data_IF_797986615962
#
_entry.id   IF_797986615962
#
_cell.length_a   1.000
_cell.length_b   1.000
_cell.length_c   1.000
_cell.angle_alpha   90.00
_cell.angle_beta   90.00
_cell.angle_gamma   90.00
#
_symmetry.space_group_name_H-M   'P 1'
#
loop_
_entity.id
_entity.type
_entity.pdbx_description
1 polymer ?
#
# COMPACT_ATOMS: atom_id res chain seq x y z
N UNK A 1 -76.30 -25.43 3.13
CA UNK A 1 -74.33 -25.44 2.26
C UNK A 1 -73.97 -24.28 1.87
N UNK A 2 -74.93 -23.92 0.70
CA UNK A 2 -74.58 -22.78 -0.17
C UNK A 2 -74.63 -21.23 0.05
N UNK A 3 -75.19 -20.98 1.14
CA UNK A 3 -75.33 -19.38 1.58
C UNK A 3 -74.13 -18.82 2.73
N UNK A 4 -73.03 -20.05 3.05
CA UNK A 4 -72.22 -19.40 4.10
C UNK A 4 -70.75 -19.34 3.34
N UNK A 5 -70.81 -20.00 1.92
CA UNK A 5 -69.65 -19.71 1.20
C UNK A 5 -70.01 -18.58 0.69
N UNK A 6 -70.55 -17.77 0.24
CA UNK A 6 -70.67 -16.25 -0.20
C UNK A 6 -70.34 -15.02 0.98
N UNK A 7 -70.18 -15.43 1.90
CA UNK A 7 -69.84 -14.33 3.41
C UNK A 7 -68.53 -14.58 3.47
N UNK A 8 -67.75 -16.14 3.52
CA UNK A 8 -66.40 -16.12 3.63
C UNK A 8 -65.86 -14.93 2.27
N UNK A 9 -66.55 -15.35 1.40
CA UNK A 9 -65.49 -14.25 0.09
C UNK A 9 -65.34 -13.15 0.08
N UNK A 10 -66.44 -12.37 0.87
CA UNK A 10 -66.95 -10.98 0.70
C UNK A 10 -65.86 -10.42 2.00
N UNK A 11 -64.94 -11.24 2.77
CA UNK A 11 -64.42 -11.17 3.84
C UNK A 11 -63.13 -11.11 3.67
N UNK A 12 -62.44 -11.82 2.38
CA UNK A 12 -61.06 -11.82 2.12
C UNK A 12 -60.81 -10.88 1.36
N UNK A 13 -61.81 -10.01 0.12
CA UNK A 13 -61.67 -8.67 -0.34
C UNK A 13 -61.12 -7.72 0.30
N UNK A 14 -61.70 -7.55 1.83
CA UNK A 14 -61.63 -6.14 2.56
C UNK A 14 -60.27 -5.88 3.75
N UNK A 15 -58.81 -7.15 3.18
CA UNK A 15 -57.94 -6.45 4.05
C UNK A 15 -56.40 -6.26 3.14
N UNK A 16 -56.58 -5.98 1.82
CA UNK A 16 -55.62 -5.57 0.98
C UNK A 16 -55.70 -4.45 0.54
N UNK A 17 -56.03 -3.13 1.43
CA UNK A 17 -55.98 -1.51 1.18
C UNK A 17 -55.61 -1.14 2.91
N UNK A 18 -54.36 -1.09 2.93
CA UNK A 18 -53.45 0.21 4.36
C UNK A 18 -52.35 -0.61 4.31
N UNK A 19 -51.48 -0.77 3.06
CA UNK A 19 -49.99 -0.48 3.10
C UNK A 19 -49.64 1.33 2.29
N UNK A 20 -50.44 1.96 2.40
CA UNK A 20 -50.10 3.31 2.20
C UNK A 20 -48.58 3.79 3.20
N UNK A 21 -47.42 2.77 3.10
CA UNK A 21 -45.89 3.19 3.12
C UNK A 21 -45.99 4.92 2.33
N UNK A 22 -45.48 5.90 3.20
CA UNK A 22 -45.30 7.21 2.74
C UNK A 22 -43.88 6.60 1.97
N UNK A 23 -44.26 6.34 0.88
CA UNK A 23 -42.45 6.14 0.21
C UNK A 23 -42.48 7.71 -0.40
N UNK A 24 -41.57 8.47 1.07
CA UNK A 24 -40.64 10.16 0.59
C UNK A 24 -40.51 9.73 -0.90
N UNK A 25 -41.23 10.27 -1.55
CA UNK A 25 -40.05 10.73 -2.90
C UNK A 25 -38.95 11.35 -3.14
N UNK A 26 -38.10 10.12 -3.40
CA UNK A 26 -36.59 10.32 -3.15
C UNK A 26 -36.23 10.88 -5.10
N UNK A 27 -37.05 10.96 -5.56
CA UNK A 27 -36.72 11.40 -7.32
C UNK A 27 -35.29 12.48 -7.08
N UNK A 28 -34.74 12.03 -7.83
CA UNK A 28 -33.42 13.11 -8.04
C UNK A 28 -32.54 13.11 -6.89
N UNK A 29 -32.32 11.88 -6.19
CA UNK A 29 -31.41 11.31 -5.01
C UNK A 29 -31.11 10.27 -4.88
N UNK A 30 -29.65 10.24 -4.41
CA UNK A 30 -29.38 8.74 -4.25
C UNK A 30 -28.93 8.74 -3.08
N UNK A 31 -29.14 7.24 -2.49
CA UNK A 31 -28.22 6.89 -1.08
C UNK A 31 -27.09 6.55 -0.52
N UNK A 32 -26.66 7.37 0.30
CA UNK A 32 -25.32 6.46 0.53
C UNK A 32 -25.36 5.24 1.08
N UNK A 33 -24.40 4.53 0.45
CA UNK A 33 -24.61 2.79 0.40
C UNK A 33 -23.88 2.32 2.16
N UNK A 34 -22.69 2.79 1.78
CA UNK A 34 -21.92 1.98 3.21
C UNK A 34 -21.40 3.18 3.95
N UNK A 35 -20.65 3.46 5.44
CA UNK A 35 -20.14 4.10 5.79
C UNK A 35 -18.37 4.70 5.24
N UNK A 36 -17.96 5.22 4.94
CA UNK A 36 -16.67 5.46 4.56
C UNK A 36 -15.45 4.94 5.20
N UNK A 37 -15.75 4.64 5.95
CA UNK A 37 -14.93 3.55 6.78
C UNK A 37 -15.10 2.05 6.44
N UNK A 38 -15.93 1.69 6.02
CA UNK A 38 -16.42 0.00 5.33
C UNK A 38 -15.74 0.21 3.77
N UNK A 39 -15.59 1.48 3.05
CA UNK A 39 -14.74 1.73 1.87
C UNK A 39 -13.26 1.37 2.09
N UNK A 40 -12.44 1.42 2.76
CA UNK A 40 -11.32 1.61 2.82
C UNK A 40 -10.67 -0.21 2.93
N UNK A 41 -9.89 -0.44 1.79
CA UNK A 41 -9.53 -1.42 1.61
C UNK A 41 -10.19 -2.37 0.73
N UNK A 42 -11.29 -1.78 0.34
CA UNK A 42 -11.93 -2.27 -0.70
C UNK A 42 -11.18 -2.42 -2.32
N UNK A 43 -12.13 -2.92 -3.74
CA UNK A 43 -11.49 -2.75 -4.35
C UNK A 43 -12.00 -1.10 -5.15
N UNK A 44 -11.33 -0.32 -5.57
CA UNK A 44 -12.83 0.22 -6.30
C UNK A 44 -13.46 0.41 -6.98
N UNK A 45 -13.63 -0.78 -7.80
CA UNK A 45 -14.44 -0.91 -8.85
C UNK A 45 -15.47 -1.53 -8.44
N UNK A 46 -15.47 -1.93 -7.36
CA UNK A 46 -16.61 -2.81 -6.28
C UNK A 46 -17.46 -1.40 -6.04
N UNK A 47 -16.62 -0.44 -5.02
CA UNK A 47 -17.35 0.85 -4.88
C UNK A 47 -18.01 1.19 -5.57
N UNK A 48 -16.88 1.82 -6.62
CA UNK A 48 -18.13 2.38 -8.08
C UNK A 48 -19.51 1.86 -8.51
N UNK A 49 -19.29 0.98 -8.38
CA UNK A 49 -20.61 0.19 -8.78
C UNK A 49 -21.70 -0.07 -7.90
N UNK A 50 -21.12 -0.23 -6.11
CA UNK A 50 -22.31 0.10 -5.39
C UNK A 50 -22.77 1.43 -5.72
N UNK A 51 -22.20 2.66 -5.49
CA UNK A 51 -22.29 4.28 -5.45
C UNK A 51 -23.16 4.11 -6.69
N UNK A 52 -23.39 3.50 -7.76
CA UNK A 52 -24.14 3.64 -9.00
C UNK A 52 -25.18 3.20 -8.72
N UNK A 53 -24.97 1.46 -8.01
CA UNK A 53 -26.86 1.15 -8.06
C UNK A 53 -26.90 1.81 -7.02
N UNK A 54 -26.45 2.88 -6.06
CA UNK A 54 -27.40 3.75 -5.13
C UNK A 54 -27.47 4.96 -5.92
N UNK A 55 -27.99 5.12 -6.94
CA UNK A 55 -27.84 5.93 -7.87
C UNK A 55 -27.08 7.23 -8.05
N UNK A 56 -26.22 7.31 -7.74
CA UNK A 56 -24.52 8.66 -7.26
C UNK A 56 -24.25 8.11 -8.92
N UNK A 57 -24.53 9.45 -9.83
CA UNK A 57 -24.17 10.42 -10.99
C UNK A 57 -23.31 10.77 -11.59
N UNK A 58 -22.14 11.16 -10.02
CA UNK A 58 -21.01 11.96 -10.15
C UNK A 58 -20.00 11.25 -9.55
N UNK A 59 -19.08 10.36 -9.98
CA UNK A 59 -18.46 9.34 -9.15
C UNK A 59 -16.86 10.20 -9.93
N UNK A 60 -15.89 10.52 -9.43
CA UNK A 60 -14.60 10.84 -9.92
C UNK A 60 -13.72 9.70 -8.86
N UNK A 61 -12.74 9.34 -9.79
CA UNK A 61 -11.69 8.95 -9.05
C UNK A 61 -10.01 9.10 -9.04
N UNK A 62 -9.85 9.26 -8.15
CA UNK A 62 -8.12 10.23 -7.94
C UNK A 62 -7.64 9.16 -7.64
N UNK A 63 -6.60 8.57 -8.38
CA UNK A 63 -5.19 8.18 -8.44
C UNK A 63 -4.23 8.38 -6.86
N UNK A 64 -3.58 7.31 -6.49
CA UNK A 64 -2.73 7.46 -5.48
C UNK A 64 -1.27 6.56 -5.99
N UNK A 65 -0.89 7.45 -6.87
CA UNK A 65 0.34 6.69 -7.83
C UNK A 65 1.46 6.18 -6.35
N UNK A 66 1.15 5.36 -5.53
CA UNK A 66 2.07 5.53 -4.14
C UNK A 66 2.73 3.83 -4.57
N UNK A 67 2.03 2.55 -5.31
CA UNK A 67 2.41 1.37 -5.64
C UNK A 67 3.45 1.20 -5.73
N UNK A 68 4.63 0.85 -5.40
CA UNK A 68 6.08 0.76 -5.68
C UNK A 68 5.84 -1.71 -5.84
N UNK A 69 5.11 -1.68 -5.07
CA UNK A 69 5.18 -3.03 -5.04
C UNK A 69 3.69 -3.16 -4.50
N UNK A 70 2.61 -4.25 -5.40
CA UNK A 70 1.18 -4.45 -5.02
C UNK A 70 0.86 -5.58 -3.67
N UNK A 71 1.49 -5.41 -2.84
CA UNK A 71 1.51 -6.28 -2.14
C UNK A 71 0.88 -5.55 -0.18
N UNK A 72 1.43 -4.18 -0.29
CA UNK A 72 1.29 -4.03 1.02
C UNK A 72 -0.20 -3.36 0.99
N UNK A 73 -0.56 -2.83 -0.25
CA UNK A 73 -2.05 -2.23 -0.65
C UNK A 73 -2.08 -3.00 -2.24
N UNK A 74 -3.01 -3.37 -2.81
CA UNK A 74 -3.44 -3.74 -4.11
C UNK A 74 -3.62 -2.85 -4.77
N UNK A 75 -3.29 -3.05 -6.00
CA UNK A 75 -3.55 -2.54 -7.03
C UNK A 75 -5.15 -2.11 -7.51
N UNK A 76 -5.76 -1.00 -7.23
CA UNK A 76 -7.01 -0.87 -7.22
C UNK A 76 -7.65 -0.43 -5.42
N UNK A 77 -6.97 -1.08 -4.63
CA UNK A 77 -7.08 -0.76 -3.32
C UNK A 77 -7.64 0.90 -2.77
N UNK A 78 -9.01 1.16 -2.08
CA UNK A 78 -9.40 2.14 -1.86
C UNK A 78 -8.85 2.64 -0.28
N UNK A 79 -8.25 4.24 -0.76
CA UNK A 79 -7.56 4.63 0.27
C UNK A 79 -8.79 5.22 1.52
N UNK A 80 -9.46 5.91 0.61
CA UNK A 80 -11.05 6.66 0.99
C UNK A 80 -11.72 7.19 0.35
N UNK A 81 -12.96 7.28 0.63
CA UNK A 81 -14.31 7.69 -0.37
C UNK A 81 -14.90 9.02 0.60
N UNK A 82 -15.55 10.18 -0.60
CA UNK A 82 -16.17 11.73 0.05
C UNK A 82 -16.96 11.37 -0.68
N UNK A 83 -18.19 12.21 -0.12
CA UNK A 83 -19.66 12.18 -0.77
C UNK A 83 -19.94 13.41 -0.47
N UNK A 84 -19.92 14.82 -1.23
CA UNK A 84 -20.05 15.83 -0.99
C UNK A 84 -18.90 16.43 -0.70
N UNK A 85 -17.68 15.97 -0.48
CA UNK A 85 -16.39 16.26 0.47
C UNK A 85 -16.68 15.91 1.78
N UNK A 86 -17.37 15.11 2.40
CA UNK A 86 -17.63 14.60 3.53
C UNK A 86 -16.62 13.54 3.42
N UNK A 87 -15.38 13.41 4.07
CA UNK A 87 -14.74 11.85 4.56
C UNK A 87 -15.30 10.91 5.38
N UNK A 88 -16.18 11.56 6.03
CA UNK A 88 -16.90 10.74 7.48
C UNK A 88 -18.39 10.50 7.47
N UNK A 89 -18.51 10.38 5.95
CA UNK A 89 -19.98 10.20 5.77
C UNK A 89 -20.91 9.02 6.34
N UNK A 90 -22.16 9.08 6.83
CA UNK A 90 -22.69 8.25 7.47
C UNK A 90 -23.26 7.26 6.31
N UNK A 91 -23.56 6.04 6.51
CA UNK A 91 -24.87 5.53 5.69
C UNK A 91 -25.66 5.66 5.81
N UNK A 92 -26.62 5.07 4.68
CA UNK A 92 -28.29 5.26 4.56
C UNK A 92 -28.74 7.00 4.72
N UNK A 93 -27.66 7.72 4.26
CA UNK A 93 -28.54 9.39 3.93
C UNK A 93 -28.58 9.93 2.59
N UNK A 94 -29.63 10.24 2.31
CA UNK A 94 -30.12 10.48 1.10
C UNK A 94 -29.58 12.17 0.65
N UNK A 95 -28.86 11.81 -0.73
CA UNK A 95 -28.76 13.39 -1.48
C UNK A 95 -29.28 13.67 -2.55
N UNK A 96 -28.60 14.67 -3.34
CA UNK A 96 -29.12 14.61 -4.56
C UNK A 96 -27.80 13.71 -5.06
N UNK A 97 -28.90 13.31 -6.15
CA UNK A 97 -27.93 12.13 -7.32
C UNK A 97 -26.62 12.72 -8.04
N UNK A 98 -26.46 13.85 -8.08
CA UNK A 98 -25.44 14.47 -8.72
C UNK A 98 -24.65 14.83 -7.35
N UNK A 99 -24.63 14.69 -6.19
CA UNK A 99 -23.71 14.48 -5.25
C UNK A 99 -22.31 14.50 -5.96
N UNK A 100 -21.03 15.44 -5.71
CA UNK A 100 -19.67 14.60 -6.25
C UNK A 100 -19.28 13.77 -5.17
N UNK A 101 -19.08 12.57 -5.65
CA UNK A 101 -18.41 11.40 -5.08
C UNK A 101 -16.98 11.32 -5.51
N UNK A 102 -15.78 11.27 -4.62
CA UNK A 102 -14.25 10.88 -4.89
C UNK A 102 -14.28 9.84 -4.23
N UNK A 103 -13.69 9.09 -5.14
CA UNK A 103 -12.93 7.17 -4.55
C UNK A 103 -11.03 7.55 -4.91
N UNK A 104 -10.47 7.80 -3.87
CA UNK A 104 -8.99 7.59 -3.64
C UNK A 104 -8.66 6.09 -3.70
N UNK A 105 -7.87 5.57 -4.36
CA UNK A 105 -7.32 4.50 -4.79
C UNK A 105 -6.32 4.11 -4.77
N UNK A 106 -4.84 3.32 -4.37
CA UNK A 106 -3.62 3.10 -5.01
C UNK A 106 -3.89 2.48 -6.37
N UNK A 107 -2.69 2.43 -6.80
CA UNK A 107 -2.64 2.10 -8.25
C UNK A 107 -0.84 2.40 -8.51
N UNK A 108 -0.02 1.92 -9.65
CA UNK A 108 1.23 1.93 -9.83
C UNK A 108 1.51 3.06 -10.35
N UNK A 109 2.58 4.40 -10.36
CA UNK A 109 2.73 5.06 -11.42
C UNK A 109 2.48 4.74 -12.99
N UNK A 110 1.88 5.53 -13.45
CA UNK A 110 1.50 5.14 -14.69
C UNK A 110 2.92 5.63 -15.72
N UNK A 111 3.55 4.69 -16.48
CA UNK A 111 4.77 4.80 -17.28
C UNK A 111 4.37 5.83 -18.26
N UNK A 112 5.41 7.10 -18.60
CA UNK A 112 4.56 7.93 -19.50
C UNK A 112 5.44 7.03 -20.77
N UNK A 113 4.64 6.99 -21.99
CA UNK A 113 4.77 6.62 -22.81
C UNK A 113 5.24 7.57 -24.05
N UNK A 114 6.34 8.06 -24.02
CA UNK A 114 6.77 9.33 -25.16
C UNK A 114 6.65 8.24 -26.45
N UNK A 115 5.68 8.70 -26.87
CA UNK A 115 6.05 8.15 -28.53
C UNK A 115 7.37 9.13 -29.35
N UNK A 116 8.06 8.03 -29.42
CA UNK A 116 9.29 8.17 -30.35
C UNK A 116 8.29 8.36 -31.63
N UNK A 117 8.35 9.02 -32.45
CA UNK A 117 8.43 9.19 -34.07
C UNK A 117 9.86 8.89 -34.59
N UNK A 118 10.20 7.14 -34.59
CA UNK A 118 11.33 7.61 -35.97
C UNK A 118 11.23 7.82 -37.02
N UNK A 119 12.75 8.37 -37.41
CA UNK A 119 13.41 7.92 -38.59
C UNK A 119 14.92 6.92 -38.72
N UNK A 120 14.90 6.00 -39.26
CA UNK A 120 16.05 4.86 -39.36
C UNK A 120 16.70 5.67 -39.93
N UNK A 121 18.00 5.98 -39.36
CA UNK A 121 19.42 5.43 -40.43
C UNK A 121 20.67 4.90 -39.71
N UNK A 122 21.00 3.78 -40.84
CA UNK A 122 22.05 2.84 -39.92
C UNK A 122 23.60 3.82 -40.19
N UNK A 123 24.50 3.87 -39.11
CA UNK A 123 25.74 3.25 -39.74
C UNK A 123 26.71 3.62 -38.48
N UNK A 124 27.04 2.32 -37.91
CA UNK A 124 28.83 2.01 -37.11
C UNK A 124 29.36 3.03 -36.36
N UNK A 125 30.31 2.50 -34.87
CA UNK A 125 31.15 2.05 -35.10
C UNK A 125 31.75 3.43 -33.43
N UNK A 126 31.83 2.48 -32.70
CA UNK A 126 32.26 2.86 -31.31
C UNK A 126 32.73 4.22 -30.45
N UNK A 127 32.56 4.49 -29.27
CA UNK A 127 33.55 4.75 -28.37
C UNK A 127 32.01 4.45 -26.82
N UNK A 128 33.23 3.92 -26.11
CA UNK A 128 33.39 3.49 -24.69
C UNK A 128 32.99 5.06 -23.72
N UNK A 129 32.01 5.21 -23.40
CA UNK A 129 31.60 5.97 -22.43
C UNK A 129 30.14 5.92 -21.74
N UNK A 130 30.05 4.68 -20.38
CA UNK A 130 29.43 4.53 -20.07
C UNK A 130 28.37 5.39 -18.72
N UNK A 131 27.35 6.21 -19.95
CA UNK A 131 26.53 6.68 -19.13
C UNK A 131 25.33 5.87 -19.37
N UNK A 132 24.97 5.71 -17.83
CA UNK A 132 23.82 4.86 -17.61
C UNK A 132 22.93 5.74 -17.54
N UNK A 133 21.72 5.40 -18.29
CA UNK A 133 20.36 6.13 -18.96
C UNK A 133 19.43 5.67 -18.17
N UNK A 134 19.17 6.78 -16.82
CA UNK A 134 18.04 7.10 -15.79
C UNK A 134 17.09 6.53 -16.27
N UNK A 135 16.67 4.95 -16.69
CA UNK A 135 15.74 4.21 -16.87
C UNK A 135 15.12 3.09 -15.82
N UNK A 136 15.76 3.67 -14.86
CA UNK A 136 15.45 2.13 -13.75
C UNK A 136 15.35 2.72 -12.50
N UNK A 137 15.10 3.95 -12.09
CA UNK A 137 14.62 4.48 -10.63
C UNK A 137 13.39 3.68 -9.76
N UNK A 138 12.41 2.82 -10.76
CA UNK A 138 11.26 1.90 -9.93
C UNK A 138 11.27 0.83 -9.70
N UNK A 139 12.72 0.17 -10.32
CA UNK A 139 13.24 -1.25 -10.32
C UNK A 139 13.24 -1.62 -8.49
N UNK A 140 12.34 -2.39 -8.00
CA UNK A 140 13.37 -3.14 -6.68
C UNK A 140 14.59 -3.49 -7.11
N UNK A 141 15.99 -3.40 -6.58
CA UNK A 141 16.74 -4.37 -6.70
C UNK A 141 17.09 -5.39 -5.54
N UNK A 142 16.74 -6.77 -5.90
CA UNK A 142 16.87 -8.01 -5.33
C UNK A 142 17.84 -8.63 -5.56
N UNK A 143 18.52 -10.11 -4.84
CA UNK A 143 19.85 -10.44 -5.28
C UNK A 143 19.47 -11.25 -6.38
N UNK A 144 18.65 -11.20 -7.34
CA UNK A 144 18.72 -11.91 -8.43
C UNK A 144 18.96 -10.85 -9.99
N UNK A 145 18.59 -9.63 -9.35
CA UNK A 145 18.64 -8.76 -10.22
C UNK A 145 19.71 -7.85 -10.21
N UNK A 146 20.27 -7.72 -9.09
CA UNK A 146 21.78 -6.51 -8.71
C UNK A 146 22.49 -7.19 -7.83
N UNK A 147 23.71 -7.94 -8.44
CA UNK A 147 24.61 -8.43 -8.19
C UNK A 147 25.53 -7.62 -7.57
N UNK A 148 25.67 -6.51 -7.30
CA UNK A 148 26.51 -5.54 -5.90
C UNK A 148 25.58 -5.99 -4.44
N UNK A 149 24.40 -5.90 -4.62
CA UNK A 149 23.27 -5.95 -3.71
C UNK A 149 23.63 -7.66 -3.20
N UNK A 150 24.02 -8.53 -3.81
CA UNK A 150 24.11 -10.02 -3.10
C UNK A 150 25.49 -9.89 -2.85
N UNK A 151 26.36 -9.27 -3.61
CA UNK A 151 27.70 -9.14 -3.20
C UNK A 151 27.92 -8.95 -1.92
N UNK A 152 26.95 -7.33 -1.49
CA UNK A 152 27.45 -6.87 -0.40
C UNK A 152 26.96 -7.87 1.33
N UNK A 153 25.62 -8.52 0.98
CA UNK A 153 24.91 -9.18 1.68
C UNK A 153 25.65 -10.46 2.16
N UNK A 154 26.58 -11.20 1.11
CA UNK A 154 27.21 -11.95 1.32
C UNK A 154 28.62 -11.58 2.39
N UNK A 155 29.05 -10.76 2.48
CA UNK A 155 29.99 -9.87 3.22
C UNK A 155 30.06 -10.65 4.76
N UNK A 156 30.96 -11.17 5.01
CA UNK A 156 30.58 -11.51 6.55
C UNK A 156 31.60 -11.16 7.57
N UNK A 157 32.33 -9.58 6.75
CA UNK A 157 32.84 -8.74 7.83
C UNK A 157 32.24 -7.40 8.13
N UNK A 158 32.10 -7.14 9.43
CA UNK A 158 31.52 -5.81 10.23
C UNK A 158 31.78 -4.64 9.23
N UNK A 159 33.10 -4.24 8.55
CA UNK A 159 33.52 -3.55 8.27
C UNK A 159 34.21 -4.02 6.39
N UNK A 160 33.54 -3.17 5.61
CA UNK A 160 34.31 -4.07 4.04
C UNK A 160 33.98 -2.33 3.25
N UNK A 161 34.88 -2.02 2.41
CA UNK A 161 35.17 -0.23 1.64
C UNK A 161 33.87 -0.44 0.64
N UNK A 162 33.29 -1.83 0.29
CA UNK A 162 32.10 -1.97 -0.75
C UNK A 162 30.88 -1.47 -0.07
N UNK A 163 30.99 -1.39 1.45
CA UNK A 163 29.57 -0.88 1.85
C UNK A 163 29.30 0.43 1.41
N UNK A 164 30.10 1.35 1.49
CA UNK A 164 29.78 2.92 1.45
C UNK A 164 29.74 3.49 -0.39
N UNK A 165 30.82 2.19 -1.36
CA UNK A 165 30.76 2.35 -2.20
C UNK A 165 29.01 2.18 -2.88
N UNK A 166 28.85 1.13 -1.99
CA UNK A 166 27.49 0.51 -2.38
C UNK A 166 26.40 1.51 -2.31
N UNK A 167 26.13 2.14 -1.17
CA UNK A 167 25.36 3.12 -0.35
C UNK A 167 25.70 4.57 -1.31
N UNK A 168 26.60 4.95 -1.89
CA UNK A 168 26.60 5.93 -2.48
C UNK A 168 26.24 5.77 -4.10
N UNK A 169 26.57 4.60 -4.65
CA UNK A 169 26.03 4.00 -5.87
C UNK A 169 24.23 3.84 -5.98
N UNK A 170 23.78 3.35 -4.66
CA UNK A 170 22.34 3.19 -4.91
C UNK A 170 21.23 4.52 -4.03
N UNK A 171 21.99 4.91 -3.56
CA UNK A 171 21.19 6.23 -2.81
C UNK A 171 20.09 6.47 -3.54
N UNK A 172 18.65 6.30 -2.66
CA UNK A 172 17.61 6.17 -3.15
C UNK A 172 16.66 5.33 -3.86
N UNK A 173 17.10 3.98 -4.19
CA UNK A 173 16.86 2.99 -4.81
C UNK A 173 16.71 2.32 -3.82
N UNK A 174 15.55 1.89 -4.13
CA UNK A 174 15.00 1.03 -3.48
C UNK A 174 15.26 -0.99 -3.62
N UNK A 175 15.53 -1.46 -1.98
CA UNK A 175 15.95 -2.52 -1.92
C UNK A 175 15.49 -3.85 -1.39
N UNK A 176 15.30 -5.07 -2.05
CA UNK A 176 14.52 -5.76 -1.41
C UNK A 176 15.93 -7.58 -0.47
N UNK A 177 15.55 -7.66 0.59
CA UNK A 177 16.37 -8.76 1.09
C UNK A 177 16.09 -9.37 2.28
N UNK A 178 16.50 -10.66 2.53
CA UNK A 178 15.81 -11.39 3.60
C UNK A 178 16.49 -10.81 4.67
N UNK A 179 16.24 -10.83 6.15
CA UNK A 179 16.72 -10.37 6.94
C UNK A 179 16.40 -10.68 7.99
N UNK A 180 17.34 -10.61 9.34
CA UNK A 180 16.58 -10.83 10.78
C UNK A 180 16.58 -9.55 11.67
N UNK A 181 15.69 -9.54 12.71
CA UNK A 181 15.69 -8.64 13.29
C UNK A 181 16.85 -8.74 14.66
N UNK A 182 17.80 -7.99 14.77
CA UNK A 182 19.17 -8.00 15.79
C UNK A 182 18.84 -7.49 17.04
N UNK A 183 18.07 -6.23 16.70
CA UNK A 183 17.32 -5.06 18.21
C UNK A 183 16.36 -4.40 17.75
N UNK A 184 15.89 -4.04 18.69
CA UNK A 184 14.35 -3.44 18.63
C UNK A 184 14.30 -2.71 20.18
N UNK A 185 14.51 -1.16 19.78
CA UNK A 185 14.39 -0.26 21.12
C UNK A 185 13.39 1.36 20.75
N UNK A 186 13.06 1.58 21.73
CA UNK A 186 12.05 2.70 21.42
C UNK A 186 13.31 3.54 21.25
N UNK A 187 12.68 4.81 20.42
CA UNK A 187 13.44 5.76 19.74
C UNK A 187 13.40 6.91 20.82
N UNK A 188 14.31 7.17 21.54
CA UNK A 188 14.56 8.45 22.56
C UNK A 188 13.55 8.01 23.30
N UNK A 189 12.58 9.28 23.92
CA UNK A 189 11.47 8.94 25.17
C UNK A 189 10.42 8.39 24.32
N UNK A 190 10.00 7.99 23.26
CA UNK A 190 8.44 7.76 22.41
C UNK A 190 8.25 6.41 22.56
N UNK A 191 7.04 6.13 22.99
CA UNK A 191 6.36 4.96 23.42
C UNK A 191 5.85 4.30 21.74
N UNK A 192 6.15 4.99 20.84
CA UNK A 192 5.37 4.59 19.59
C UNK A 192 6.49 4.38 18.43
N UNK A 193 7.43 4.96 18.68
CA UNK A 193 8.83 5.02 17.64
C UNK A 193 9.80 4.50 17.78
N UNK A 194 10.58 3.75 17.02
CA UNK A 194 11.25 2.66 17.22
C UNK A 194 12.75 2.92 16.71
N UNK A 195 13.76 2.81 16.89
CA UNK A 195 15.44 2.08 16.43
C UNK A 195 15.07 0.80 16.02
N UNK A 196 15.32 0.22 14.61
CA UNK A 196 15.38 -1.31 14.25
C UNK A 196 17.00 -1.84 13.98
N UNK A 197 17.86 -2.37 14.69
CA UNK A 197 18.68 -3.16 14.18
C UNK A 197 18.22 -4.54 13.22
N UNK A 198 18.64 -4.41 11.70
CA UNK A 198 18.79 -5.87 11.20
C UNK A 198 20.44 -6.09 10.67
N UNK A 199 20.32 -7.77 10.66
CA UNK A 199 21.68 -8.21 9.78
C UNK A 199 20.65 -8.78 8.51
N UNK A 200 21.82 -9.25 7.66
CA UNK A 200 21.34 -9.64 6.47
C UNK A 200 21.62 -11.57 6.40
N UNK A 201 20.14 -11.99 6.19
CA UNK A 201 19.91 -13.25 6.54
C UNK A 201 19.06 -14.05 7.53
N UNK A 202 19.30 -15.21 8.07
CA UNK A 202 18.34 -15.53 8.95
C UNK A 202 18.81 -15.39 10.59
N UNK A 203 17.87 -15.53 11.05
CA UNK A 203 18.63 -15.20 12.59
C UNK A 203 19.40 -17.05 13.20
N UNK A 204 20.05 -17.12 13.64
CA UNK A 204 21.49 -18.21 13.94
C UNK A 204 21.55 -17.31 15.43
N UNK A 205 20.64 -18.06 16.66
CA UNK A 205 21.31 -17.72 18.02
C UNK A 205 22.25 -18.35 18.56
N UNK A 206 23.67 -19.24 17.83
CA UNK A 206 24.83 -19.57 18.22
C UNK A 206 25.87 -18.94 17.09
N UNK A 207 25.30 -18.06 16.27
CA UNK A 207 26.73 -17.91 15.56
C UNK A 207 26.62 -15.96 15.56
N UNK A 208 27.44 -15.85 16.27
CA UNK A 208 28.22 -14.39 15.73
C UNK A 208 28.32 -13.98 14.71
N UNK A 209 27.16 -13.61 13.83
CA UNK A 209 27.63 -13.45 11.98
C UNK A 209 27.87 -12.35 11.96
N UNK A 210 29.73 -11.67 11.90
CA UNK A 210 29.80 -10.08 10.93
C UNK A 210 29.48 -10.26 9.59
N UNK A 211 28.78 -9.11 8.99
CA UNK A 211 27.94 -8.92 7.92
C UNK A 211 27.56 -7.34 7.97
N UNK A 212 26.98 -6.71 6.85
CA UNK A 212 26.13 -5.52 6.98
C UNK A 212 25.26 -5.10 7.63
N UNK A 213 25.25 -4.59 8.62
CA UNK A 213 24.15 -4.16 9.89
C UNK A 213 23.42 -3.39 9.10
N UNK A 214 22.07 -3.18 9.45
CA UNK A 214 21.11 -2.41 8.32
C UNK A 214 20.28 -1.74 9.64
N UNK A 215 20.12 0.15 9.58
CA UNK A 215 18.99 0.49 10.91
C UNK A 215 18.07 0.90 10.06
N UNK A 216 16.99 0.69 10.63
CA UNK A 216 15.58 2.05 10.57
C UNK A 216 15.68 2.33 12.20
N UNK A 217 15.91 3.96 11.40
CA UNK A 217 15.75 5.30 12.33
C UNK A 217 14.36 6.12 12.72
N UNK A 218 14.12 5.47 13.88
CA UNK A 218 13.27 7.03 14.54
C UNK A 218 12.02 6.32 13.42
N UNK A 219 11.30 5.19 13.59
CA UNK A 219 10.29 4.29 12.90
C UNK A 219 8.93 3.75 13.44
N UNK A 220 7.62 4.43 13.20
CA UNK A 220 6.42 3.42 13.65
C UNK A 220 6.03 2.36 12.95
N UNK A 221 5.23 1.59 13.35
CA UNK A 221 4.19 0.44 12.63
C UNK A 221 4.20 1.06 11.55
N UNK A 222 3.35 1.85 11.04
CA UNK A 222 2.96 2.28 10.03
C UNK A 222 3.81 2.43 9.07
N UNK A 223 5.29 3.01 8.56
CA UNK A 223 6.27 3.14 8.31
C UNK A 223 6.94 1.35 7.84
N UNK A 224 6.59 0.70 8.79
CA UNK A 224 7.06 -0.79 8.24
C UNK A 224 5.65 -1.57 7.56
N UNK A 225 4.60 -0.64 7.19
CA UNK A 225 3.32 -1.29 6.49
C UNK A 225 2.84 -2.05 7.36
N UNK A 226 2.75 -2.05 8.53
CA UNK A 226 1.84 -3.00 9.40
C UNK A 226 1.01 -2.49 9.87
N UNK A 227 -0.03 -2.99 10.37
CA UNK A 227 -1.65 -2.80 10.42
C UNK A 227 -1.67 -2.63 12.21
N UNK A 228 -0.79 -1.41 12.87
CA UNK A 228 -0.62 -2.03 14.39
C UNK A 228 -0.37 -0.79 15.14
N UNK A 229 -0.89 -0.60 16.39
CA UNK A 229 -0.15 0.67 16.96
C UNK A 229 1.13 0.37 17.60
N UNK A 230 1.16 -0.57 18.00
CA UNK A 230 2.39 -1.34 18.76
C UNK A 230 3.10 -2.40 18.10
N UNK A 231 4.29 -1.94 17.58
CA UNK A 231 5.36 -2.81 16.74
C UNK A 231 5.95 -4.34 17.10
N UNK A 232 6.05 -4.05 18.90
CA UNK A 232 6.49 -4.99 19.18
C UNK A 232 5.30 -6.21 19.40
N UNK A 233 4.60 -5.76 19.05
CA UNK A 233 3.36 -6.72 18.68
C UNK A 233 3.49 -7.67 17.85
N UNK A 234 3.94 -7.23 16.57
CA UNK A 234 4.29 -7.85 15.54
C UNK A 234 5.57 -7.89 15.07
N UNK A 235 6.78 -7.61 15.33
CA UNK A 235 7.82 -7.20 15.23
C UNK A 235 8.68 -8.00 16.76
N UNK A 236 9.91 -9.06 16.69
CA UNK A 236 10.26 -9.12 17.51
C UNK A 236 12.01 -9.52 17.16
N UNK A 237 12.70 -9.58 18.41
CA UNK A 237 13.96 -9.83 18.63
C UNK A 237 14.09 -11.08 18.16
N UNK A 238 15.03 -11.33 16.91
CA UNK A 238 15.46 -12.77 16.44
C UNK A 238 14.07 -13.17 15.52
N UNK A 239 13.61 -12.69 15.25
CA UNK A 239 12.10 -12.89 14.22
C UNK A 239 13.24 -12.84 12.64
N UNK A 240 12.60 -13.69 11.80
CA UNK A 240 13.42 -13.61 10.43
C UNK A 240 12.14 -12.46 9.56
N UNK A 241 12.80 -11.76 8.41
CA UNK A 241 11.83 -10.83 7.74
C UNK A 241 12.34 -10.73 6.34
N UNK A 242 11.55 -10.40 5.79
CA UNK A 242 11.69 -9.72 4.16
C UNK A 242 11.85 -8.45 4.20
N UNK A 243 12.77 -7.38 4.00
CA UNK A 243 13.02 -5.90 4.57
C UNK A 243 12.85 -5.22 2.45
N UNK A 244 11.89 -4.38 2.50
CA UNK A 244 11.71 -3.01 1.64
C UNK A 244 12.18 -2.54 2.18
N UNK A 245 13.79 -1.44 1.60
CA UNK A 245 13.52 0.15 2.34
C UNK A 245 14.59 0.52 0.86
N UNK A 246 14.46 2.15 1.32
CA UNK A 246 15.06 2.76 0.28
C UNK A 246 16.52 2.68 0.77
N UNK A 247 17.71 2.52 0.14
CA UNK A 247 18.84 2.71 0.82
C UNK A 247 19.06 4.40 0.82
N UNK A 248 19.33 4.94 2.07
CA UNK A 248 19.41 6.32 2.69
C UNK A 248 21.33 6.53 2.14
N UNK A 249 22.17 5.89 3.41
CA UNK A 249 23.15 6.31 3.47
C UNK A 249 24.16 5.03 4.35
N UNK A 250 25.71 4.96 3.94
CA UNK A 250 26.28 3.78 4.74
C UNK A 250 27.32 5.09 5.85
N UNK A 251 26.68 5.27 7.42
CA UNK A 251 27.51 5.97 8.10
C UNK A 251 28.75 4.89 8.52
N UNK A 252 29.95 5.74 8.23
CA UNK A 252 31.53 5.02 8.52
C UNK A 252 32.16 5.15 9.64
N UNK A 253 31.02 6.45 10.50
CA UNK A 253 31.74 6.14 11.89
C UNK A 253 30.93 4.95 12.81
N UNK A 254 29.51 4.57 12.76
CA UNK A 254 29.16 3.33 13.22
C UNK A 254 28.59 2.15 12.30
N UNK A 255 29.22 2.15 11.19
CA UNK A 255 29.31 1.48 10.27
C UNK A 255 27.75 0.69 10.18
N UNK A 256 27.21 1.41 9.77
CA UNK A 256 25.22 1.14 9.66
C UNK A 256 25.30 1.66 8.32
N UNK A 257 24.59 0.75 7.86
CA UNK A 257 23.52 1.04 6.91
C UNK A 257 22.00 1.89 6.88
N UNK A 258 21.85 3.28 7.01
CA UNK A 258 20.58 3.59 7.26
C UNK A 258 19.57 3.45 6.06
N UNK A 259 18.77 2.97 6.13
CA UNK A 259 17.57 2.84 5.27
C UNK A 259 16.37 3.38 5.85
N UNK A 260 15.16 3.96 4.67
CA UNK A 260 14.26 4.16 4.88
C UNK A 260 13.41 3.20 4.95
N UNK A 261 12.50 2.71 5.24
CA UNK A 261 11.54 1.27 5.33
C UNK A 261 10.58 1.96 4.20
N UNK A 262 9.62 0.36 3.71
CA UNK A 262 8.71 0.65 2.86
C UNK A 262 7.74 -0.37 3.75
N UNK A 263 8.50 -1.49 3.63
CA UNK A 263 7.63 -2.56 4.16
C UNK A 263 8.91 -3.71 4.71
N UNK A 264 8.03 -4.42 6.21
CA UNK A 264 8.62 -5.44 6.54
C UNK A 264 7.91 -6.76 6.64
N UNK A 265 8.30 -7.90 6.22
CA UNK A 265 7.52 -9.32 6.19
C UNK A 265 8.19 -10.30 7.33
N UNK A 266 6.87 -10.76 8.60
CA UNK A 266 7.63 -12.03 8.81
C UNK A 266 7.78 -13.24 7.69
N UNK A 267 8.71 -13.44 7.98
CA UNK A 267 9.23 -15.16 7.13
C UNK A 267 9.03 -16.54 8.21
#
# INVERSE_FOLDING_TARGET
>A
MKRFMCILISIISCIILIACENSSDHTGEAKTPSGSSVMNGRDYQSVVEEFEENGFTNIKLEKIEDLIIGWLKEDGEVEDVSVGGDFDYSPDKWVPNDTEVIIRYHTFPEEEEEETNQPKQESDENNDSNTIKDDSLDEILTIDNCEELNSILSIKADIDESYLNFADKYKGRTIEFDASIDHLMNHDDYDTRYDILLTSGDFDPNHVTGGPMFKFENVNASDLGLDTLYLTSEIKVGQNVKVIAKVVEFDSNSYLFFLDPIAVKSR
#
